data_IF_587181302071
#
_entry.id   IF_587181302071
#
_cell.length_a   1.000
_cell.length_b   1.000
_cell.length_c   1.000
_cell.angle_alpha   90.00
_cell.angle_beta   90.00
_cell.angle_gamma   90.00
#
_symmetry.space_group_name_H-M   'P 1'
#
loop_
_entity.id
_entity.type
_entity.pdbx_description
1 polymer ?
#
# COMPACT_ATOMS: atom_id res chain seq x y z
N UNK A 1 -17.61 -17.16 14.82
CA UNK A 1 -18.75 -16.25 14.79
C UNK A 1 -17.98 -15.17 14.85
N UNK A 2 -19.26 -13.84 14.27
CA UNK A 2 -18.30 -12.47 14.34
C UNK A 2 -17.54 -11.88 13.72
N UNK A 3 -16.82 -12.39 13.25
CA UNK A 3 -16.07 -10.88 12.62
C UNK A 3 -16.33 -10.35 11.29
N UNK A 4 -17.80 -10.49 10.86
CA UNK A 4 -18.34 -9.86 9.79
C UNK A 4 -19.03 -8.19 9.75
N UNK A 5 -18.92 -7.65 10.49
CA UNK A 5 -19.41 -6.38 10.48
C UNK A 5 -18.36 -4.83 10.18
N UNK A 6 -17.41 -5.04 10.41
CA UNK A 6 -16.56 -3.63 9.94
C UNK A 6 -16.03 -3.80 8.70
N UNK A 7 -16.39 -4.46 7.66
CA UNK A 7 -15.89 -4.25 6.18
C UNK A 7 -17.03 -3.19 5.82
N UNK A 8 -17.86 -2.88 6.45
CA UNK A 8 -19.08 -1.73 5.91
C UNK A 8 -18.77 -0.44 5.90
N UNK A 9 -18.76 -0.23 4.54
CA UNK A 9 -18.92 1.27 4.59
C UNK A 9 -18.57 2.72 5.15
N UNK A 10 -17.94 3.89 3.77
CA UNK A 10 -18.25 4.80 3.99
C UNK A 10 -18.85 5.16 5.88
N UNK A 11 -18.16 5.60 6.07
CA UNK A 11 -18.50 6.34 7.26
C UNK A 11 -19.91 7.57 6.62
N UNK A 12 -21.08 7.54 7.54
CA UNK A 12 -21.83 8.12 5.94
C UNK A 12 -22.15 9.88 6.33
N UNK A 13 -22.48 10.59 5.29
CA UNK A 13 -22.68 11.71 5.61
C UNK A 13 -23.24 11.96 6.47
N UNK A 14 -23.80 11.55 7.52
CA UNK A 14 -24.38 11.86 8.79
C UNK A 14 -22.81 12.53 9.57
N UNK A 15 -21.88 11.82 9.76
CA UNK A 15 -20.96 12.71 10.01
C UNK A 15 -20.45 14.08 9.36
N UNK A 16 -20.30 13.55 8.41
CA UNK A 16 -19.81 14.95 7.36
C UNK A 16 -20.62 16.60 7.50
N UNK A 17 -21.84 16.39 7.98
CA UNK A 17 -22.77 17.45 8.00
C UNK A 17 -22.41 17.34 9.61
N UNK A 18 -22.30 17.03 10.57
CA UNK A 18 -21.63 17.60 12.38
C UNK A 18 -20.57 18.47 12.40
N UNK A 19 -19.34 18.31 11.01
CA UNK A 19 -18.42 19.44 11.02
C UNK A 19 -18.60 20.40 9.90
N UNK A 20 -19.00 21.22 9.91
CA UNK A 20 -19.17 22.27 8.60
C UNK A 20 -17.26 22.44 8.52
N UNK A 21 -16.39 22.61 9.34
CA UNK A 21 -15.00 22.72 8.68
C UNK A 21 -14.34 22.32 7.99
N UNK A 22 -13.87 22.78 7.27
CA UNK A 22 -12.77 22.69 6.02
C UNK A 22 -12.11 21.49 6.71
N UNK A 23 -10.73 20.61 6.07
CA UNK A 23 -9.58 20.17 6.64
C UNK A 23 -8.55 21.17 7.18
N UNK A 24 -8.61 22.23 6.18
CA UNK A 24 -7.55 23.16 6.43
C UNK A 24 -7.52 23.92 7.37
N UNK A 25 -9.05 24.21 8.45
CA UNK A 25 -9.15 24.93 9.14
C UNK A 25 -8.96 24.01 10.48
N UNK A 26 -8.97 22.89 10.36
CA UNK A 26 -8.69 21.76 11.81
C UNK A 26 -7.50 21.49 12.00
N UNK A 27 -6.66 21.81 10.23
CA UNK A 27 -4.68 21.33 10.64
C UNK A 27 -4.37 22.95 11.11
N UNK A 28 -5.06 24.38 11.14
CA UNK A 28 -4.26 25.63 11.22
C UNK A 28 -4.72 25.82 13.03
N UNK A 29 -5.73 25.45 13.28
CA UNK A 29 -6.03 24.83 14.88
C UNK A 29 -5.23 23.80 15.36
N UNK A 30 -4.78 22.90 15.04
CA UNK A 30 -3.92 21.72 15.37
C UNK A 30 -2.55 22.43 15.50
N UNK A 31 -2.42 23.18 14.53
CA UNK A 31 -0.98 23.98 14.69
C UNK A 31 -1.28 24.71 15.82
N UNK A 32 -1.78 25.51 16.56
CA UNK A 32 -1.79 26.23 17.23
C UNK A 32 -1.69 25.65 18.60
N UNK A 33 -3.01 24.80 18.79
CA UNK A 33 -2.71 23.44 20.02
C UNK A 33 -0.92 23.60 20.39
N UNK A 34 0.06 22.71 18.98
CA UNK A 34 1.26 22.76 19.27
C UNK A 34 1.56 23.73 19.60
N UNK A 35 1.67 25.22 20.06
CA UNK A 35 2.13 26.09 20.21
C UNK A 35 2.43 26.68 19.12
N UNK A 36 2.07 26.09 17.86
CA UNK A 36 2.90 27.08 16.75
C UNK A 36 2.01 28.73 16.68
N UNK A 37 2.85 29.82 15.71
CA UNK A 37 2.17 30.39 14.72
C UNK A 37 1.95 30.59 13.62
N UNK A 38 0.74 30.04 13.02
CA UNK A 38 0.38 30.23 12.01
C UNK A 38 0.47 30.61 10.72
N UNK A 39 0.78 32.34 11.05
CA UNK A 39 0.88 33.48 10.17
C UNK A 39 2.28 32.98 9.91
N UNK A 40 3.28 32.15 10.61
CA UNK A 40 5.02 32.72 10.18
C UNK A 40 4.85 31.60 8.45
N UNK A 41 5.87 33.12 8.03
CA UNK A 41 6.41 32.35 6.63
C UNK A 41 6.05 30.78 6.30
N UNK A 42 6.85 30.48 7.32
CA UNK A 42 6.77 28.32 6.86
C UNK A 42 5.64 27.38 7.01
N UNK A 43 4.71 28.71 7.36
CA UNK A 43 3.40 27.83 8.24
C UNK A 43 2.37 28.24 7.55
N UNK A 44 2.31 29.11 7.23
CA UNK A 44 0.97 29.98 6.30
C UNK A 44 0.18 28.95 5.04
N UNK A 45 0.71 28.09 4.09
CA UNK A 45 0.72 26.97 3.49
C UNK A 45 0.83 25.80 3.98
N UNK A 46 0.65 25.70 5.32
CA UNK A 46 0.76 23.92 5.80
C UNK A 46 -0.34 23.60 5.69
N UNK A 47 -1.39 24.29 6.34
CA UNK A 47 -2.74 23.50 6.41
C UNK A 47 -3.24 22.98 4.98
N UNK A 48 -3.34 23.56 3.86
CA UNK A 48 -3.18 23.23 2.53
C UNK A 48 -2.38 22.33 2.09
N UNK A 49 -0.95 22.37 2.68
CA UNK A 49 0.35 20.94 2.02
C UNK A 49 -0.57 19.50 2.49
N UNK A 50 -0.95 19.46 4.20
CA UNK A 50 -1.35 19.00 4.62
C UNK A 50 -2.65 17.81 4.83
N UNK A 51 -3.71 19.29 4.29
CA UNK A 51 -4.61 18.09 3.44
C UNK A 51 -4.58 17.75 1.91
N UNK A 52 -3.60 18.19 1.39
CA UNK A 52 -3.14 17.75 0.27
C UNK A 52 -2.42 16.27 0.36
N UNK A 53 -1.60 15.99 1.36
CA UNK A 53 -1.23 15.06 1.37
C UNK A 53 -1.51 14.00 2.07
N UNK A 54 -2.45 14.26 3.39
CA UNK A 54 -3.68 13.34 4.12
C UNK A 54 -4.46 12.65 3.09
N UNK A 55 -5.12 13.61 1.77
CA UNK A 55 -6.35 12.74 0.82
C UNK A 55 -5.65 12.26 0.25
N UNK A 56 -4.24 12.11 -0.30
CA UNK A 56 -3.14 11.34 -1.13
C UNK A 56 -3.25 10.02 -0.65
N UNK A 57 -2.42 10.43 0.93
CA UNK A 57 -2.29 9.29 1.65
C UNK A 57 -3.66 8.17 1.92
N UNK A 58 -4.44 8.69 2.00
CA UNK A 58 -5.87 7.66 2.29
C UNK A 58 -6.42 7.79 1.06
N UNK A 59 -6.21 8.24 0.02
CA UNK A 59 -6.95 7.74 -1.12
C UNK A 59 -7.30 6.02 -1.90
N UNK A 60 -7.14 5.54 -0.93
CA UNK A 60 -7.49 4.21 -1.16
C UNK A 60 -8.88 3.83 -0.77
N UNK A 61 -9.13 4.83 -0.03
CA UNK A 61 -10.51 5.13 0.64
C UNK A 61 -12.12 4.67 -0.58
N UNK A 62 -11.28 5.52 -1.48
CA UNK A 62 -12.23 5.92 -2.75
C UNK A 62 -11.91 5.26 -3.84
N UNK A 63 -10.78 4.46 -3.72
CA UNK A 63 -10.59 3.65 -4.63
C UNK A 63 -11.15 1.96 -5.27
N UNK A 64 -12.04 2.34 -6.07
CA UNK A 64 -12.30 0.63 -6.80
C UNK A 64 -11.91 -0.31 -7.53
N UNK A 65 -11.64 -1.53 -6.50
CA UNK A 65 -11.10 -2.67 -6.88
C UNK A 65 -10.93 -3.21 -8.32
N UNK A 66 -12.57 -3.11 -8.86
CA UNK A 66 -13.04 -4.34 -9.61
C UNK A 66 -12.79 -2.71 -10.94
N UNK A 67 -12.78 -1.53 -10.75
CA UNK A 67 -12.77 -0.58 -11.62
C UNK A 67 -10.82 -0.80 -12.38
N UNK A 68 -10.57 -0.65 -10.95
CA UNK A 68 -8.93 -0.98 -11.12
C UNK A 68 -8.24 -2.12 -11.90
N UNK A 69 -9.14 -3.27 -11.67
CA UNK A 69 -8.84 -4.50 -12.20
C UNK A 69 -9.30 -4.67 -13.55
N UNK A 70 -9.93 -3.87 -14.04
CA UNK A 70 -10.63 -3.89 -15.77
C UNK A 70 -9.89 -4.25 -16.40
N UNK A 71 -10.20 -5.24 -17.02
CA UNK A 71 -9.72 -5.63 -18.88
C UNK A 71 -8.12 -5.78 -18.58
N UNK A 72 -7.49 -6.66 -17.05
CA UNK A 72 -6.25 -6.79 -16.51
C UNK A 72 -6.66 -8.19 -16.41
N UNK A 73 -7.36 -9.40 -16.15
CA UNK A 73 -8.25 -10.64 -16.12
C UNK A 73 -7.65 -11.01 -17.50
N UNK A 74 -6.39 -12.21 -16.84
CA UNK A 74 -6.70 -12.93 -18.26
C UNK A 74 -6.50 -14.65 -18.48
N UNK A 75 -7.12 -15.05 -19.13
CA UNK A 75 -7.47 -16.57 -18.97
C UNK A 75 -5.75 -17.13 -19.55
N UNK A 76 -5.62 -18.37 -18.63
CA UNK A 76 -4.16 -19.19 -18.70
C UNK A 76 -4.69 -20.84 -18.61
N UNK A 77 -3.72 -21.49 -19.10
CA UNK A 77 -3.80 -22.65 -19.30
C UNK A 77 -2.59 -23.43 -17.88
N UNK A 78 -2.11 -22.79 -17.54
CA UNK A 78 -0.90 -23.50 -16.63
C UNK A 78 -1.28 -23.27 -15.13
N UNK A 79 -0.47 -23.37 -13.82
CA UNK A 79 -0.73 -23.17 -13.15
C UNK A 79 0.92 -23.25 -11.77
N UNK A 80 1.75 -22.95 -12.49
CA UNK A 80 2.91 -22.18 -11.94
C UNK A 80 2.82 -21.01 -11.20
N UNK A 81 4.13 -20.75 -9.92
CA UNK A 81 3.25 -19.70 -9.09
C UNK A 81 3.76 -18.45 -9.44
N UNK A 82 3.22 -17.50 -9.53
CA UNK A 82 3.35 -16.09 -10.12
C UNK A 82 3.78 -15.28 -8.70
N UNK A 83 5.07 -14.80 -8.81
CA UNK A 83 5.34 -13.93 -7.62
C UNK A 83 5.98 -12.71 -8.58
N UNK A 84 5.39 -11.43 -7.31
CA UNK A 84 5.17 -9.89 -7.52
C UNK A 84 6.39 -9.39 -6.31
N UNK A 85 7.35 -9.03 -6.59
CA UNK A 85 8.00 -8.79 -5.28
C UNK A 85 8.65 -7.68 -5.09
N UNK A 86 9.31 -6.91 -4.10
CA UNK A 86 10.08 -5.55 -3.84
C UNK A 86 9.20 -4.66 -3.86
N UNK A 87 7.69 -4.40 -3.61
CA UNK A 87 6.55 -3.54 -3.92
C UNK A 87 6.57 -2.30 -2.89
N UNK A 88 7.35 -1.68 -3.73
CA UNK A 88 7.21 -0.15 -2.37
C UNK A 88 5.84 0.06 -2.06
N UNK A 89 5.58 -0.12 -0.37
CA UNK A 89 4.28 0.29 0.02
C UNK A 89 4.54 1.52 1.01
N UNK A 90 3.52 2.40 1.25
CA UNK A 90 3.61 3.40 2.01
C UNK A 90 1.99 3.88 2.66
N UNK A 91 1.83 3.59 4.26
CA UNK A 91 0.77 3.49 4.56
C UNK A 91 0.69 4.57 6.21
N UNK A 92 -0.37 5.03 6.40
CA UNK A 92 -0.52 5.60 7.96
C UNK A 92 -1.11 4.36 9.39
N UNK A 93 0.00 4.61 10.50
CA UNK A 93 -0.82 3.72 10.94
C UNK A 93 -1.91 4.14 11.99
N UNK A 94 -3.29 3.52 12.16
CA UNK A 94 -4.19 3.95 12.40
C UNK A 94 -4.20 4.75 13.82
N UNK A 95 -3.43 4.28 14.73
CA UNK A 95 -3.08 4.01 16.13
C UNK A 95 -2.65 5.99 16.10
N UNK A 96 -1.69 6.05 15.36
CA UNK A 96 -1.24 7.49 15.68
C UNK A 96 -0.82 8.46 14.53
N UNK A 97 -1.62 8.01 13.54
CA UNK A 97 -1.74 8.69 12.25
C UNK A 97 -0.20 9.29 11.80
N UNK A 98 0.76 8.23 11.88
CA UNK A 98 2.06 8.06 11.60
C UNK A 98 2.54 7.45 10.66
N UNK A 99 3.40 7.41 9.59
CA UNK A 99 4.22 6.77 8.68
C UNK A 99 4.18 5.44 8.79
N UNK A 100 4.31 4.13 8.26
CA UNK A 100 4.68 2.99 8.24
C UNK A 100 4.82 2.83 6.71
N UNK A 101 6.25 2.81 6.27
CA UNK A 101 6.50 1.57 4.92
C UNK A 101 7.37 0.54 5.03
N UNK A 102 7.69 -0.14 3.86
CA UNK A 102 8.78 -1.06 3.41
C UNK A 102 8.35 -1.61 2.37
N UNK A 103 8.72 -3.15 1.92
CA UNK A 103 8.19 -3.72 1.11
C UNK A 103 6.91 -4.53 1.19
N UNK A 104 6.19 -5.19 0.31
CA UNK A 104 4.97 -6.13 -0.03
C UNK A 104 5.51 -7.19 -1.01
N UNK A 105 5.33 -8.35 -0.94
CA UNK A 105 5.80 -9.07 -1.77
C UNK A 105 4.38 -10.14 -2.14
N UNK A 106 3.72 -10.50 -3.12
CA UNK A 106 2.44 -10.96 -3.20
C UNK A 106 2.79 -12.66 -4.26
N UNK A 107 2.38 -13.29 -3.81
CA UNK A 107 2.66 -14.79 -4.93
C UNK A 107 0.98 -15.21 -5.10
N UNK A 108 0.86 -15.66 -5.79
CA UNK A 108 -0.18 -16.62 -6.32
C UNK A 108 -0.32 -17.87 -7.16
N UNK A 109 -0.76 -18.75 -7.38
CA UNK A 109 -0.68 -20.10 -8.17
C UNK A 109 -2.05 -19.52 -8.77
N UNK A 110 -2.05 -19.37 -9.88
CA UNK A 110 -3.26 -19.68 -10.86
C UNK A 110 -4.13 -20.56 -10.79
N UNK A 111 -5.56 -20.47 -10.88
CA UNK A 111 -6.44 -21.52 -11.64
C UNK A 111 -7.38 -20.91 -12.99
N UNK A 112 -6.82 -21.13 -13.57
CA UNK A 112 -7.13 -20.36 -15.07
C UNK A 112 -7.26 -19.52 -15.74
N UNK A 113 -6.57 -18.48 -14.11
CA UNK A 113 -7.00 -16.88 -14.60
C UNK A 113 -5.24 -16.17 -13.76
N UNK A 114 -5.16 -15.20 -14.53
CA UNK A 114 -3.87 -14.16 -14.24
C UNK A 114 -4.47 -13.02 -14.14
N UNK A 115 -3.77 -11.97 -13.03
CA UNK A 115 -3.75 -10.47 -12.74
C UNK A 115 -2.67 -9.76 -13.72
N UNK A 116 -2.68 -9.02 -14.46
CA UNK A 116 -1.85 -8.19 -15.44
C UNK A 116 -0.60 -7.79 -13.83
N UNK A 117 0.48 -7.88 -14.33
CA UNK A 117 1.59 -7.53 -13.38
C UNK A 117 1.51 -6.48 -12.87
N UNK A 118 1.09 -5.04 -13.39
CA UNK A 118 1.21 -3.76 -13.12
C UNK A 118 -0.12 -3.46 -11.98
N UNK A 119 -1.26 -4.21 -11.73
CA UNK A 119 -2.33 -4.16 -10.96
C UNK A 119 -1.96 -4.42 -9.47
N UNK A 120 -0.56 -5.72 -9.43
CA UNK A 120 -0.57 -5.96 -8.12
C UNK A 120 0.33 -4.79 -7.61
N UNK A 121 0.95 -4.45 -7.63
CA UNK A 121 1.45 -3.10 -7.33
C UNK A 121 0.31 -2.09 -7.00
N UNK A 122 -0.69 -1.80 -7.57
CA UNK A 122 -2.05 -0.85 -7.66
C UNK A 122 -2.57 -1.74 -6.81
N UNK A 123 -2.81 -2.96 -6.65
CA UNK A 123 -3.50 -3.58 -5.71
C UNK A 123 -3.02 -3.18 -3.57
N UNK A 124 -2.15 -3.47 -4.10
CA UNK A 124 -0.94 -3.07 -2.45
C UNK A 124 -1.18 -2.16 -2.19
N UNK A 125 -0.99 -0.68 -2.93
CA UNK A 125 -1.30 0.67 -3.03
C UNK A 125 -2.62 1.18 -2.47
N UNK A 126 -3.61 0.60 -2.93
CA UNK A 126 -5.13 0.55 -2.61
C UNK A 126 -5.70 0.70 -1.19
N UNK A 127 -4.90 -0.66 -0.70
CA UNK A 127 -4.81 -1.33 0.87
C UNK A 127 -4.15 -0.68 1.91
N UNK A 128 -2.82 0.59 1.35
CA UNK A 128 -1.58 0.78 1.66
C UNK A 128 -2.07 2.20 2.16
N UNK A 129 -2.99 3.33 1.57
CA UNK A 129 -2.88 4.25 1.39
C UNK A 129 -4.42 4.12 1.87
N UNK A 130 -4.50 3.91 3.36
CA UNK A 130 -6.02 4.27 4.19
C UNK A 130 -4.83 4.61 5.80
N UNK A 131 -5.67 4.26 6.63
CA UNK A 131 -5.74 4.51 8.09
C UNK A 131 -5.67 2.81 8.24
N UNK A 132 -4.25 2.07 8.76
CA UNK A 132 -3.81 0.84 8.58
C UNK A 132 -3.05 0.38 9.75
N UNK A 133 -3.55 -0.86 9.86
CA UNK A 133 -2.59 -2.11 10.23
C UNK A 133 -2.08 -2.86 9.65
N UNK A 134 -0.45 -3.17 9.85
CA UNK A 134 -0.36 -3.90 8.84
C UNK A 134 -0.73 -5.16 8.69
N UNK A 135 -0.92 -5.71 9.85
CA UNK A 135 -1.57 -7.08 9.56
C UNK A 135 -3.02 -7.41 8.91
N UNK A 136 -3.79 -6.54 8.89
CA UNK A 136 -4.60 -6.22 8.12
C UNK A 136 -4.69 -5.87 6.74
N UNK A 137 -3.59 -4.78 6.36
CA UNK A 137 -3.60 -4.67 5.17
C UNK A 137 -2.41 -6.10 4.17
N UNK A 138 -1.78 -7.12 4.91
CA UNK A 138 -1.69 -8.33 4.25
C UNK A 138 -3.24 -9.08 4.46
N UNK A 139 -3.66 -9.22 4.95
CA UNK A 139 -4.86 -10.11 4.71
C UNK A 139 -5.54 -9.30 3.72
N UNK A 140 -6.11 -8.35 3.78
CA UNK A 140 -6.84 -7.98 2.47
C UNK A 140 -6.26 -8.00 1.38
N UNK A 141 -5.32 -7.64 1.23
CA UNK A 141 -4.64 -7.91 -0.14
C UNK A 141 -4.83 -9.40 -1.05
N UNK A 142 -4.37 -10.09 0.59
CA UNK A 142 -4.18 -12.04 0.37
C UNK A 142 -6.18 -12.06 -0.56
N UNK A 143 -6.78 -11.75 0.53
CA UNK A 143 -7.94 -12.26 0.22
C UNK A 143 -8.86 -11.56 -1.02
N UNK A 144 -8.62 -10.32 -1.39
CA UNK A 144 -8.57 -9.64 -2.36
C UNK A 144 -8.40 -10.52 -3.64
N UNK A 145 -7.22 -10.72 -3.66
CA UNK A 145 -6.92 -11.59 -5.02
C UNK A 145 -7.39 -13.07 -5.07
N UNK A 146 -7.73 -13.62 -4.03
CA UNK A 146 -8.57 -14.51 -3.87
C UNK A 146 -10.02 -14.84 -4.44
N UNK A 147 -10.54 -13.31 -3.55
CA UNK A 147 -11.62 -13.00 -4.64
C UNK A 147 -11.74 -13.16 -5.80
N UNK A 148 -10.90 -12.70 -6.30
CA UNK A 148 -11.02 -11.79 -8.27
C UNK A 148 -10.96 -13.33 -8.95
N UNK A 149 -9.80 -13.85 -8.66
CA UNK A 149 -9.36 -15.21 -9.57
C UNK A 149 -9.46 -16.11 -8.89
N UNK A 150 -9.47 -16.69 -7.45
CA UNK A 150 -10.13 -17.94 -7.53
C UNK A 150 -8.68 -18.80 -7.30
N UNK A 151 -7.54 -18.12 -6.94
CA UNK A 151 -6.24 -19.42 -7.47
C UNK A 151 -6.66 -20.21 -6.53
N UNK A 152 -5.25 -21.48 -6.45
CA UNK A 152 -5.17 -22.07 -6.35
C UNK A 152 -4.37 -21.98 -4.65
N UNK A 153 -3.86 -21.11 -4.72
CA UNK A 153 -3.02 -20.56 -3.25
C UNK A 153 -2.92 -19.43 -3.24
N UNK A 154 -2.46 -18.36 -2.79
CA UNK A 154 -1.85 -16.85 -2.48
C UNK A 154 -1.31 -16.53 -1.11
N UNK A 155 -0.02 -16.03 -1.00
CA UNK A 155 0.77 -15.70 -0.36
C UNK A 155 1.36 -14.00 0.06
N UNK A 156 1.18 -13.30 0.92
CA UNK A 156 1.58 -11.73 0.73
C UNK A 156 2.49 -11.67 1.81
N UNK A 157 3.41 -11.14 1.80
CA UNK A 157 4.81 -11.06 3.13
C UNK A 157 4.75 -9.55 2.99
N UNK A 158 4.49 -9.01 4.12
CA UNK A 158 5.08 -7.36 4.36
C UNK A 158 6.12 -7.01 5.19
N UNK A 159 6.91 -6.41 4.97
CA UNK A 159 8.15 -6.46 5.73
C UNK A 159 8.22 -4.36 5.92
N UNK A 160 8.09 -3.89 6.88
CA UNK A 160 7.16 -2.70 7.03
C UNK A 160 8.48 -1.52 8.18
N UNK A 161 8.70 -0.48 8.74
CA UNK A 161 9.40 0.11 9.22
C UNK A 161 8.24 0.74 9.84
N UNK A 162 8.08 1.06 11.35
CA UNK A 162 6.97 1.91 11.67
C UNK A 162 7.49 3.40 12.50
N UNK A 163 7.36 4.28 12.20
CA UNK A 163 8.10 5.32 13.02
C UNK A 163 6.99 5.65 14.19
N UNK A 164 5.65 5.42 14.49
CA UNK A 164 5.20 5.16 15.71
C UNK A 164 5.92 4.03 17.08
N UNK A 165 7.26 3.64 16.15
CA UNK A 165 7.58 2.98 17.41
C UNK A 165 9.57 2.98 16.74
N UNK A 166 9.66 4.01 15.70
CA UNK A 166 11.07 4.24 15.96
C UNK A 166 11.37 5.48 16.64
N UNK A 167 10.85 6.22 15.98
CA UNK A 167 10.91 7.85 16.49
C UNK A 167 10.45 8.43 18.08
N UNK A 168 9.22 7.47 18.74
CA UNK A 168 8.77 7.87 20.02
C UNK A 168 8.61 5.88 20.36
N UNK A 169 8.00 6.72 21.82
CA UNK A 169 7.72 4.92 22.18
C UNK A 169 8.95 4.33 23.10
N UNK A 170 8.46 3.04 22.10
CA UNK A 170 10.08 2.11 22.69
C UNK A 170 11.02 2.83 21.58
N UNK A 171 11.22 3.47 20.94
CA UNK A 171 11.99 4.54 20.07
C UNK A 171 13.40 2.71 19.44
N UNK A 172 13.11 2.17 19.25
CA UNK A 172 13.66 1.27 18.95
C UNK A 172 13.41 1.18 17.11
N UNK A 173 14.77 1.85 16.88
CA UNK A 173 14.80 2.43 15.48
C UNK A 173 15.52 1.47 14.40
N UNK A 174 16.13 -0.21 14.46
CA UNK A 174 16.45 -0.91 14.00
C UNK A 174 15.07 -1.96 13.73
N UNK A 175 14.10 -2.13 14.72
CA UNK A 175 13.19 -2.87 14.41
C UNK A 175 12.31 -2.85 13.12
N UNK A 176 12.41 -3.61 12.31
CA UNK A 176 10.88 -3.97 11.75
C UNK A 176 9.96 -5.16 11.65
N UNK A 177 8.58 -4.89 11.07
CA UNK A 177 7.55 -5.73 11.03
C UNK A 177 7.58 -6.93 10.14
N UNK A 178 7.54 -7.43 10.29
CA UNK A 178 6.90 -9.07 9.37
C UNK A 178 5.36 -9.46 9.27
N UNK A 179 4.96 -9.25 8.53
CA UNK A 179 3.54 -10.07 8.47
C UNK A 179 2.97 -10.85 7.12
N UNK A 180 2.42 -11.56 7.14
CA UNK A 180 2.27 -13.19 6.46
C UNK A 180 1.22 -13.28 6.08
N UNK A 181 0.32 -13.45 5.13
CA UNK A 181 -1.03 -14.18 5.06
C UNK A 181 -0.53 -15.26 4.08
N UNK A 182 -1.09 -16.38 4.20
CA UNK A 182 -0.73 -17.61 3.13
C UNK A 182 -2.20 -18.53 3.45
N UNK A 183 -2.74 -18.82 1.89
CA UNK A 183 -4.14 -19.11 1.71
C UNK A 183 -4.33 -20.66 0.90
N UNK A 184 -4.66 -20.94 0.74
CA UNK A 184 -4.83 -22.59 -0.13
C UNK A 184 -3.32 -22.76 0.15
N UNK A 185 -2.86 -23.38 -1.32
CA UNK A 185 -1.84 -24.42 -1.31
C UNK A 185 -0.56 -23.80 -0.65
N UNK A 186 -0.16 -22.16 0.07
CA UNK A 186 0.61 -21.69 0.50
C UNK A 186 0.13 -22.18 2.45
N UNK A 187 -0.94 -22.55 2.20
CA UNK A 187 -1.21 -22.75 3.63
C UNK A 187 -0.90 -24.10 3.92
N UNK A 188 -2.16 -24.66 3.07
CA UNK A 188 -1.77 -26.54 3.32
C UNK A 188 -0.72 -27.26 2.88
N UNK A 189 0.23 -26.62 1.92
CA UNK A 189 1.08 -27.54 1.06
C UNK A 189 2.78 -26.83 1.72
N UNK A 190 3.29 -27.80 2.75
CA UNK A 190 4.43 -27.16 3.06
C UNK A 190 5.32 -26.95 1.96
N UNK A 191 5.48 -27.73 1.18
CA UNK A 191 6.67 -27.66 -0.22
C UNK A 191 6.59 -26.19 -1.01
N UNK A 192 5.33 -25.96 -1.19
CA UNK A 192 4.54 -24.90 -1.68
C UNK A 192 5.40 -23.32 -1.10
N UNK A 193 4.94 -23.73 0.63
CA UNK A 193 5.17 -22.47 1.28
C UNK A 193 6.74 -22.10 1.26
N UNK A 194 7.66 -23.39 1.05
CA UNK A 194 8.78 -23.69 1.75
C UNK A 194 9.68 -22.76 -0.05
N UNK A 195 9.32 -23.25 -0.70
CA UNK A 195 9.77 -22.66 -2.15
C UNK A 195 9.38 -21.15 -2.55
N UNK A 196 8.23 -20.58 -2.27
CA UNK A 196 8.08 -19.35 -2.15
C UNK A 196 8.59 -18.68 -1.42
N UNK A 197 9.13 -18.92 -0.18
CA UNK A 197 10.39 -18.32 1.19
C UNK A 197 11.50 -18.39 0.69
N UNK A 198 12.04 -19.57 -0.35
CA UNK A 198 13.06 -19.47 -0.84
C UNK A 198 13.45 -18.75 -2.14
N UNK A 199 12.54 -18.60 -2.48
CA UNK A 199 12.00 -17.49 -4.47
C UNK A 199 12.53 -15.96 -3.34
N UNK A 200 11.66 -15.49 -2.59
CA UNK A 200 12.33 -14.42 -1.93
C UNK A 200 13.49 -14.02 -1.16
N UNK A 201 14.27 -15.05 -0.25
CA UNK A 201 15.56 -15.00 -0.23
C UNK A 201 16.56 -14.63 -1.25
N UNK A 202 16.15 -15.45 -2.34
CA UNK A 202 16.88 -14.88 -3.67
C UNK A 202 17.28 -13.31 -4.08
N UNK A 203 18.21 -13.01 -3.25
CA UNK A 203 18.74 -11.62 -3.30
C UNK A 203 18.73 -10.82 -4.65
N UNK A 204 18.10 -9.62 -4.81
CA UNK A 204 18.56 -8.56 -5.74
C UNK A 204 20.17 -8.30 -6.38
N UNK A 205 21.02 -9.49 -5.71
CA UNK A 205 22.46 -9.35 -6.13
C UNK A 205 22.26 -9.68 -7.73
N UNK A 206 21.70 -10.71 -8.37
CA UNK A 206 21.85 -10.75 -10.07
C UNK A 206 20.64 -10.15 -10.87
N UNK A 207 19.97 -9.11 -10.69
CA UNK A 207 18.97 -8.65 -10.84
C UNK A 207 19.96 -7.62 -11.73
N UNK A 208 19.88 -7.60 -13.50
CA UNK A 208 19.98 -6.82 -14.34
C UNK A 208 19.80 -5.50 -14.00
N UNK A 209 21.10 -5.05 -13.42
CA UNK A 209 20.99 -3.44 -13.51
C UNK A 209 20.93 -2.80 -14.38
N UNK A 210 19.86 -1.77 -14.71
CA UNK A 210 19.54 -0.64 -15.69
C UNK A 210 20.34 0.30 -15.63
N UNK A 211 20.87 -0.01 -14.97
CA UNK A 211 22.57 1.39 -14.56
C UNK A 211 23.31 1.53 -15.78
N UNK A 212 23.21 0.62 -16.80
CA UNK A 212 24.27 0.35 -17.79
C UNK A 212 23.14 0.50 -18.82
N UNK A 213 21.68 0.61 -19.20
CA UNK A 213 21.28 1.20 -20.25
C UNK A 213 21.52 2.65 -20.10
N UNK A 214 22.11 3.12 -21.52
CA UNK A 214 21.70 4.88 -21.76
C UNK A 214 20.85 5.22 -21.39
N UNK A 215 20.04 6.34 -21.05
CA UNK A 215 18.84 6.86 -20.94
C UNK A 215 18.54 7.86 -21.70
N UNK A 216 16.98 7.61 -22.62
CA UNK A 216 17.05 8.61 -23.78
C UNK A 216 17.28 9.84 -23.52
N UNK A 217 18.37 10.29 -24.03
CA UNK A 217 18.47 11.79 -24.30
C UNK A 217 17.63 12.65 -24.39
N UNK A 218 16.86 12.78 -23.41
CA UNK A 218 15.69 13.97 -23.92
C UNK A 218 15.88 15.14 -24.97
N UNK A 219 15.51 14.91 -25.96
CA UNK A 219 15.34 15.74 -27.18
C UNK A 219 15.71 17.48 -26.28
N UNK A 220 16.17 18.37 -26.87
CA UNK A 220 16.13 19.73 -26.39
C UNK A 220 14.93 20.56 -26.98
N UNK A 221 14.08 20.40 -26.25
CA UNK A 221 12.83 21.77 -27.22
C UNK A 221 13.43 23.00 -27.21
N UNK A 222 14.44 23.31 -28.15
CA UNK A 222 14.19 24.52 -28.46
C UNK A 222 13.16 25.72 -28.29
N UNK A 223 13.30 25.93 -27.05
CA UNK A 223 12.19 27.92 -26.81
C UNK A 223 12.75 28.87 -27.59
N UNK A 224 12.73 28.92 -28.99
CA UNK A 224 13.40 30.33 -29.73
C UNK A 224 11.77 30.79 -29.78
N UNK A 225 11.67 31.61 -29.59
CA UNK A 225 10.41 32.69 -29.92
C UNK A 225 8.91 33.22 -29.17
N UNK A 226 9.17 34.28 -28.91
CA UNK A 226 7.86 35.47 -28.70
C UNK A 226 7.31 35.69 -27.57
#
# INVERSE_FOLDING_TARGET
MALDALDAAHAPDALATAYNEKMQDLIQRLLIELGEDPSREGLVKTPKRVDKALRFLTSGYSADVDEMLNGALFSVDYNEMVIVRDIDFYSLCEHHLLPFFGKCHVAYIPNGRVIGLSKIPRLVDIFARRLQLQERMTNQIAETIVDKINPLGVAVVCEGTHLCMAMRGVEKQNSYTITSAMLGAFRDQQRTRMEFLELLKLRSGSGLSLSGLPLPTGGQEDHTGD
#
